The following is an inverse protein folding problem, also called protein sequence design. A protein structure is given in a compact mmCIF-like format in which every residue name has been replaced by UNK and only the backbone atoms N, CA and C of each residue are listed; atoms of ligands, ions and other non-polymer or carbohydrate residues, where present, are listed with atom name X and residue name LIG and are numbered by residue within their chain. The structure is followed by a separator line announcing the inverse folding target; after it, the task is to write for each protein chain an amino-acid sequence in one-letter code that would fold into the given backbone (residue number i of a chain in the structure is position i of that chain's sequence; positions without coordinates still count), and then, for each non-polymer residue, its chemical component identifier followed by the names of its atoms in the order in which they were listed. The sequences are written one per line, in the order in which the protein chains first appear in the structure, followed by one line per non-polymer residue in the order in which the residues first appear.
data_IF_309826680488
#
_entry.id   IF_309826680488
#
_cell.length_a   1.000
_cell.length_b   1.000
_cell.length_c   1.000
_cell.angle_alpha   90.00
_cell.angle_beta   90.00
_cell.angle_gamma   90.00
#
_symmetry.space_group_name_H-M   'P 1'
#
loop_
_entity.id
_entity.type
_entity.pdbx_description
1 polymer ?
#
# COMPACT_ATOMS: atom_id res chain seq x y z
N UNK A 1 36.79 1.74 27.23
CA UNK A 1 35.57 1.35 27.41
C UNK A 1 35.00 -0.58 27.93
N UNK A 2 34.33 -0.70 28.79
CA UNK A 2 33.72 -1.74 29.08
C UNK A 2 33.55 -2.68 28.33
N UNK A 3 34.19 -4.12 28.17
CA UNK A 3 33.47 -4.77 26.96
C UNK A 3 31.61 -5.20 26.75
N UNK A 4 30.67 -4.82 27.83
CA UNK A 4 29.69 -4.22 27.21
C UNK A 4 28.99 -3.06 26.88
N UNK A 5 29.70 -2.03 26.84
CA UNK A 5 29.42 -1.18 26.11
C UNK A 5 29.83 -1.20 24.52
N UNK A 6 30.80 -1.93 24.25
CA UNK A 6 30.87 -2.33 22.90
C UNK A 6 30.21 -3.41 22.39
N UNK A 7 29.57 -4.32 22.85
CA UNK A 7 28.78 -5.81 22.76
C UNK A 7 26.97 -4.80 22.71
N UNK A 8 26.94 -3.86 23.60
CA UNK A 8 25.19 -3.01 23.18
C UNK A 8 25.36 -2.61 22.08
N UNK A 9 26.59 -1.77 21.85
CA UNK A 9 26.58 -0.76 20.89
C UNK A 9 26.56 -2.00 19.35
N UNK A 10 26.38 -2.89 19.58
CA UNK A 10 26.96 -3.78 18.10
C UNK A 10 25.92 -4.23 17.86
N UNK A 11 24.87 -4.11 19.29
CA UNK A 11 23.69 -5.32 18.98
C UNK A 11 22.53 -4.31 18.94
N UNK A 12 22.59 -2.84 19.49
CA UNK A 12 21.32 -1.76 18.75
C UNK A 12 22.09 -1.77 17.31
N UNK A 13 23.04 -1.34 16.63
CA UNK A 13 23.25 -1.45 15.49
C UNK A 13 22.57 -2.47 14.59
N UNK A 14 22.83 -3.33 15.19
CA UNK A 14 22.36 -4.34 14.43
C UNK A 14 20.78 -4.55 13.73
N UNK A 15 20.27 -4.82 15.36
CA UNK A 15 18.50 -4.73 15.71
C UNK A 15 17.90 -3.25 14.89
N UNK A 16 18.94 -1.93 14.77
CA UNK A 16 18.45 -0.91 14.08
C UNK A 16 18.49 -0.92 12.54
N UNK A 17 19.38 -1.27 12.24
CA UNK A 17 19.23 -2.07 10.89
C UNK A 17 18.45 -2.77 10.38
N UNK A 18 17.99 -4.47 10.91
CA UNK A 18 16.85 -5.34 11.31
C UNK A 18 15.61 -4.83 11.01
N UNK A 19 15.44 -3.51 12.26
CA UNK A 19 14.07 -3.13 12.08
C UNK A 19 14.06 -2.03 11.15
N UNK A 20 14.76 -1.48 10.38
CA UNK A 20 14.67 -0.51 9.20
C UNK A 20 14.63 -1.32 8.25
N UNK A 21 15.06 -2.28 7.96
CA UNK A 21 14.83 -3.00 6.95
C UNK A 21 13.43 -3.79 6.40
N UNK A 22 13.08 -4.37 7.68
CA UNK A 22 11.66 -4.65 8.13
C UNK A 22 10.79 -3.82 7.88
N UNK A 23 11.23 -2.64 8.71
CA UNK A 23 10.06 -1.38 8.20
C UNK A 23 9.63 -0.90 6.98
N UNK A 24 11.20 -0.90 6.39
CA UNK A 24 10.59 -0.33 4.58
C UNK A 24 9.84 -1.36 3.97
N UNK A 25 10.30 -3.04 4.26
CA UNK A 25 9.50 -3.63 3.48
C UNK A 25 7.99 -3.81 3.87
N UNK A 26 7.65 -3.50 5.09
CA UNK A 26 6.25 -3.75 6.03
C UNK A 26 5.62 -2.56 5.41
N UNK A 27 6.20 -1.10 5.57
CA UNK A 27 5.71 -0.13 4.72
C UNK A 27 4.87 -0.01 3.03
N UNK A 28 5.98 -0.46 2.47
CA UNK A 28 5.95 -1.09 1.17
C UNK A 28 4.71 -1.66 0.86
N UNK A 29 4.95 -2.90 1.73
CA UNK A 29 3.70 -4.35 1.11
C UNK A 29 2.35 -3.62 1.54
N UNK A 30 2.12 -3.44 3.03
CA UNK A 30 1.12 -2.55 3.70
C UNK A 30 0.75 -1.80 2.13
N UNK A 31 1.22 -0.67 2.24
CA UNK A 31 1.05 0.35 1.15
C UNK A 31 0.27 -0.50 -0.21
N UNK A 32 0.80 -1.27 -0.79
CA UNK A 32 1.10 -1.56 -2.17
C UNK A 32 -0.62 -2.51 -2.05
N UNK A 33 -0.92 -3.38 -0.74
CA UNK A 33 -1.92 -4.36 -0.79
C UNK A 33 -2.89 -3.18 -0.47
N UNK A 34 -2.88 -2.30 0.34
CA UNK A 34 -4.20 -0.91 0.14
C UNK A 34 -4.77 -0.53 -1.30
N UNK A 35 -3.30 -0.36 -1.96
CA UNK A 35 -3.37 0.21 -3.27
C UNK A 35 -4.59 -1.10 -4.07
N UNK A 36 -4.05 -2.54 -4.44
CA UNK A 36 -4.21 -3.00 -4.80
C UNK A 36 -6.09 -3.46 -4.63
N UNK A 37 -6.05 -3.15 -2.86
CA UNK A 37 -7.73 -3.60 -2.86
C UNK A 37 -8.39 -2.41 -3.24
N UNK A 38 -7.89 -1.01 -3.22
CA UNK A 38 -9.04 -0.15 -4.00
C UNK A 38 -8.97 -0.02 -5.47
N UNK A 39 -7.76 -0.47 -5.95
CA UNK A 39 -7.86 -1.06 -7.18
C UNK A 39 -8.99 -1.58 -7.69
N UNK A 40 -9.11 -3.08 -7.04
CA UNK A 40 -10.14 -4.34 -7.03
C UNK A 40 -11.65 -4.04 -7.12
N UNK A 41 -11.62 -2.83 -5.88
CA UNK A 41 -13.17 -2.44 -5.53
C UNK A 41 -13.36 -1.72 -7.01
N UNK A 42 -12.77 -0.29 -7.32
CA UNK A 42 -12.54 0.57 -8.69
C UNK A 42 -13.07 -0.51 -9.77
N UNK A 43 -12.21 -1.68 -10.02
CA UNK A 43 -12.37 -2.73 -10.96
C UNK A 43 -14.21 -2.82 -10.70
N UNK A 44 -14.62 -4.01 -9.92
CA UNK A 44 -16.10 -4.00 -9.43
C UNK A 44 -16.93 -2.92 -9.85
N UNK A 45 -16.56 -2.08 -9.57
CA UNK A 45 -17.43 -0.61 -9.81
C UNK A 45 -17.64 -0.37 -11.34
N UNK A 46 -16.57 -0.98 -12.19
CA UNK A 46 -16.52 -0.32 -13.55
C UNK A 46 -17.31 -1.70 -13.90
N UNK A 47 -17.03 -3.13 -13.64
CA UNK A 47 -17.82 -4.03 -13.70
C UNK A 47 -19.34 -3.84 -13.66
N UNK A 48 -19.85 -3.12 -12.32
CA UNK A 48 -20.95 -3.00 -12.24
C UNK A 48 -21.78 -1.62 -12.88
N UNK A 49 -21.49 -0.55 -13.38
CA UNK A 49 -21.70 0.25 -13.96
C UNK A 49 -21.83 -0.19 -15.56
N UNK A 50 -21.03 -1.50 -16.04
CA UNK A 50 -20.72 -1.73 -17.53
C UNK A 50 -22.28 -2.93 -17.51
N UNK A 51 -22.24 -3.50 -16.35
CA UNK A 51 -23.58 -4.29 -16.07
C UNK A 51 -25.14 -3.48 -16.09
N UNK A 52 -24.91 -2.37 -15.53
CA UNK A 52 -26.27 -1.59 -15.52
C UNK A 52 -26.09 -0.98 -16.99
N UNK A 53 -25.33 -0.72 -17.99
CA UNK A 53 -24.98 -0.49 -19.42
C UNK A 53 -25.58 -1.80 -20.24
N UNK A 54 -25.21 -2.40 -19.65
CA UNK A 54 -25.83 -4.14 -20.10
C UNK A 54 -27.34 -4.23 -20.48
N UNK A 55 -27.81 -3.75 -19.11
CA UNK A 55 -29.02 -3.84 -18.67
C UNK A 55 -29.72 -3.08 -19.37
N UNK A 56 -29.40 -1.89 -19.29
CA UNK A 56 -30.63 -0.72 -20.12
C UNK A 56 -30.59 -0.51 -21.42
N UNK A 57 -29.36 -1.32 -22.13
CA UNK A 57 -29.72 -1.71 -23.44
C UNK A 57 -30.61 -2.91 -23.92
N UNK A 58 -30.02 -3.91 -23.04
CA UNK A 58 -31.08 -4.96 -23.39
C UNK A 58 -32.29 -5.40 -22.90
N UNK A 59 -32.70 -4.57 -22.01
CA UNK A 59 -33.63 -4.50 -21.21
C UNK A 59 -35.01 -3.54 -21.22
N UNK A 60 -34.19 -2.39 -20.98
CA UNK A 60 -34.80 -1.54 -20.80
C UNK A 60 -35.30 -0.86 -22.14
N UNK A 61 -34.33 -0.21 -22.50
CA UNK A 61 -34.33 0.20 -24.01
C UNK A 61 -35.47 -0.18 -24.94
N UNK A 62 -35.79 -1.69 -25.18
CA UNK A 62 -36.59 -2.33 -25.63
C UNK A 62 -38.13 -1.62 -25.48
N UNK A 63 -38.49 -1.42 -23.88
CA UNK A 63 -39.57 -1.63 -23.47
C UNK A 63 -39.93 0.02 -23.69
N UNK A 64 -38.86 1.02 -23.79
CA UNK A 64 -39.00 2.22 -24.11
C UNK A 64 -39.32 2.65 -25.51
N UNK A 65 -39.03 1.87 -26.70
CA UNK A 65 -38.63 2.42 -27.87
C UNK A 65 -40.39 2.92 -28.16
N UNK A 66 -41.39 3.04 -28.11
CA UNK A 66 -42.63 2.66 -28.70
C UNK A 66 -42.66 4.37 -28.34
N UNK A 67 -42.09 4.78 -26.83
CA UNK A 67 -42.36 6.43 -26.78
C UNK A 67 -41.03 7.40 -26.86
N UNK A 68 -40.30 6.78 -27.66
CA UNK A 68 -39.07 7.03 -27.45
C UNK A 68 -38.97 8.13 -29.07
N UNK A 69 -39.84 7.54 -29.86
CA UNK A 69 -40.31 8.65 -31.14
C UNK A 69 -40.89 9.91 -30.65
N UNK A 70 -41.80 9.58 -29.59
CA UNK A 70 -42.51 11.35 -29.18
C UNK A 70 -41.53 11.92 -28.40
N UNK A 71 -41.07 11.07 -27.35
CA UNK A 71 -40.39 12.17 -26.20
C UNK A 71 -38.99 11.16 -25.93
N UNK A 72 -37.60 11.92 -25.94
CA UNK A 72 -36.54 11.12 -25.33
C UNK A 72 -36.77 10.96 -23.82
N UNK A 73 -36.73 9.48 -23.39
CA UNK A 73 -36.27 9.18 -21.98
C UNK A 73 -35.43 9.13 -21.60
N UNK A 74 -34.18 9.48 -20.99
CA UNK A 74 -32.89 9.50 -20.65
C UNK A 74 -32.89 8.02 -19.65
N UNK A 75 -33.56 7.25 -19.61
CA UNK A 75 -33.49 5.96 -19.21
C UNK A 75 -33.23 4.86 -19.84
N UNK A 76 -33.39 5.36 -21.33
CA UNK A 76 -33.11 4.16 -22.34
C UNK A 76 -31.73 3.89 -22.44
N UNK A 77 -31.05 5.08 -22.06
CA UNK A 77 -29.49 5.39 -22.88
C UNK A 77 -28.76 4.81 -21.46
N UNK A 78 -27.56 3.59 -22.68
CA UNK A 78 -27.15 3.04 -21.17
C UNK A 78 -26.28 4.16 -19.99
N UNK A 79 -25.48 4.96 -20.85
CA UNK A 79 -24.73 5.77 -20.02
C UNK A 79 -25.32 6.95 -18.62
N UNK A 80 -26.54 7.14 -19.03
CA UNK A 80 -27.52 7.53 -18.19
C UNK A 80 -27.82 6.41 -16.83
N UNK A 81 -28.09 5.61 -17.61
CA UNK A 81 -28.39 4.02 -16.15
C UNK A 81 -27.53 3.91 -15.12
N UNK A 82 -26.09 3.50 -15.61
CA UNK A 82 -25.17 3.33 -15.05
C UNK A 82 -24.25 5.34 -14.24
N UNK A 83 -24.51 5.73 -14.65
CA UNK A 83 -24.68 7.08 -14.03
C UNK A 83 -25.28 7.48 -12.78
N UNK A 84 -26.74 7.04 -13.35
CA UNK A 84 -27.76 7.69 -11.90
C UNK A 84 -27.33 6.63 -10.62
N UNK A 85 -27.09 5.35 -11.25
CA UNK A 85 -27.21 4.13 -9.80
C UNK A 85 -26.21 4.47 -9.50
N UNK A 86 -24.71 5.18 -9.89
CA UNK A 86 -23.85 5.72 -9.31
C UNK A 86 -24.07 6.87 -8.36
N UNK A 87 -24.46 8.40 -8.73
CA UNK A 87 -24.85 8.88 -8.25
C UNK A 87 -26.08 8.78 -6.90
N UNK A 88 -27.07 7.55 -7.08
CA UNK A 88 -27.83 7.22 -5.82
C UNK A 88 -26.22 6.57 -4.94
N UNK A 89 -25.61 5.76 -5.09
CA UNK A 89 -24.61 5.88 -4.13
C UNK A 89 -23.86 6.59 -3.80
N UNK A 90 -23.63 7.42 -4.57
CA UNK A 90 -23.10 8.82 -3.46
C UNK A 90 -23.75 9.59 -2.95
N UNK A 91 -25.04 9.39 -2.70
CA UNK A 91 -25.93 9.85 -1.14
C UNK A 91 -25.20 9.36 0.23
N UNK A 92 -25.23 8.56 -0.24
CA UNK A 92 -24.17 7.45 1.17
C UNK A 92 -22.37 7.42 1.24
N UNK A 93 -22.10 7.52 0.15
CA UNK A 93 -20.57 7.39 0.09
C UNK A 93 -20.24 8.97 -0.92
N UNK A 94 -20.09 9.81 -1.04
CA UNK A 94 -19.92 11.05 -1.69
C UNK A 94 -18.52 11.33 -2.41
N UNK A 95 -17.34 10.79 -1.63
CA UNK A 95 -16.26 10.14 -1.82
C UNK A 95 -15.82 9.35 -3.22
N UNK A 96 -16.80 8.44 -3.48
CA UNK A 96 -16.75 7.63 -4.44
C UNK A 96 -17.32 8.41 -5.95
N UNK A 97 -16.95 8.23 -7.15
CA UNK A 97 -17.38 8.23 -8.34
C UNK A 97 -17.60 7.11 -9.27
N UNK A 98 -18.61 7.57 -10.10
CA UNK A 98 -18.44 6.91 -11.35
C UNK A 98 -18.66 8.09 -12.77
N UNK A 99 -18.01 8.17 -13.55
CA UNK A 99 -18.65 9.19 -14.65
C UNK A 99 -18.06 8.94 -16.14
N UNK A 100 -19.01 8.98 -17.28
CA UNK A 100 -18.57 8.67 -18.66
C UNK A 100 -18.06 10.34 -19.49
N UNK A 101 -16.94 10.45 -18.99
CA UNK A 101 -16.58 11.53 -19.08
C UNK A 101 -16.26 11.60 -20.31
N UNK A 102 -16.75 12.25 -21.48
CA UNK A 102 -16.63 12.69 -22.60
C UNK A 102 -16.37 14.06 -23.53
N UNK A 103 -15.10 14.20 -24.19
CA UNK A 103 -14.91 15.54 -24.87
C UNK A 103 -16.15 16.35 -25.57
N UNK A 104 -17.51 15.86 -26.36
CA UNK A 104 -18.37 16.21 -26.87
C UNK A 104 -19.51 15.80 -26.32
N UNK A 105 -20.04 15.41 -25.41
CA UNK A 105 -20.83 14.91 -24.80
C UNK A 105 -22.43 15.38 -24.82
N UNK A 106 -23.78 14.52 -25.24
CA UNK A 106 -24.85 15.05 -25.34
C UNK A 106 -25.49 16.27 -24.11
N UNK A 107 -25.02 15.61 -22.77
CA UNK A 107 -25.40 15.75 -21.46
C UNK A 107 -24.18 16.69 -21.23
N UNK A 108 -24.37 17.89 -20.67
CA UNK A 108 -23.36 18.97 -20.64
C UNK A 108 -22.54 18.31 -19.15
N UNK A 109 -23.69 17.73 -18.52
CA UNK A 109 -22.82 17.03 -17.46
C UNK A 109 -21.96 15.92 -17.25
N UNK A 110 -21.44 15.61 -18.22
CA UNK A 110 -20.97 14.71 -18.89
C UNK A 110 -19.60 15.20 -19.38
N UNK A 111 -19.46 16.07 -19.72
CA UNK A 111 -18.56 16.84 -20.40
C UNK A 111 -17.11 16.40 -19.34
N UNK A 112 -15.72 16.04 -20.31
CA UNK A 112 -14.94 15.98 -19.41
C UNK A 112 -13.95 17.44 -19.17
N UNK A 113 -13.72 17.17 -17.74
CA UNK A 113 -13.12 17.59 -17.15
C UNK A 113 -11.18 18.31 -17.60
N UNK A 114 -10.80 18.91 -17.02
CA UNK A 114 -8.99 19.16 -18.18
C UNK A 114 -8.46 17.65 -18.24
N UNK A 115 -8.70 16.87 -16.51
CA UNK A 115 -7.66 15.70 -16.42
C UNK A 115 -8.55 14.62 -16.82
N UNK A 116 -9.27 14.86 -17.15
CA UNK A 116 -10.26 13.42 -17.77
C UNK A 116 -10.10 13.68 -19.21
N UNK A 117 -9.77 14.87 -19.37
CA UNK A 117 -9.73 15.01 -21.54
C UNK A 117 -7.75 14.33 -21.68
N UNK A 118 -7.08 14.71 -20.65
CA UNK A 118 -5.72 14.11 -20.49
C UNK A 118 -5.75 12.65 -20.74
N UNK A 119 -6.46 11.33 -20.07
CA UNK A 119 -6.80 10.38 -19.89
C UNK A 119 -7.26 10.07 -21.32
N UNK A 120 -8.70 10.36 -21.87
CA UNK A 120 -8.96 10.55 -23.00
C UNK A 120 -8.08 11.14 -24.07
N UNK A 121 -7.38 11.90 -24.32
CA UNK A 121 -6.08 11.79 -25.34
C UNK A 121 -4.83 11.00 -25.41
N UNK A 122 -4.70 10.36 -23.88
CA UNK A 122 -3.79 8.89 -23.50
C UNK A 122 -4.31 7.59 -24.59
N UNK A 123 -5.45 7.57 -24.15
CA UNK A 123 -6.60 6.76 -24.74
C UNK A 123 -6.47 6.36 -26.75
N UNK A 124 -6.55 8.01 -26.97
CA UNK A 124 -6.14 7.89 -28.58
C UNK A 124 -5.03 7.92 -29.01
N UNK A 125 -3.89 8.04 -28.45
CA UNK A 125 -2.51 7.96 -28.49
C UNK A 125 -2.03 6.41 -28.08
N UNK A 126 -2.62 5.90 -27.92
CA UNK A 126 -2.62 4.58 -27.40
C UNK A 126 -3.55 3.12 -27.79
N UNK A 127 -3.64 2.66 -28.93
CA UNK A 127 -4.43 1.82 -29.65
C UNK A 127 -4.67 0.61 -28.51
N UNK A 128 -3.63 0.25 -27.66
CA UNK A 128 -3.93 -1.01 -27.49
C UNK A 128 -4.12 -0.86 -25.86
N UNK A 129 -3.84 0.52 -24.91
CA UNK A 129 -4.30 0.35 -23.46
C UNK A 129 -5.94 0.43 -22.98
N UNK A 130 -6.31 -0.93 -22.69
CA UNK A 130 -7.91 -0.95 -22.07
C UNK A 130 -8.10 -0.54 -20.70
N UNK A 131 -7.08 -0.17 -20.20
CA UNK A 131 -7.22 0.56 -18.98
C UNK A 131 -6.08 1.18 -18.00
N UNK A 132 -6.34 2.86 -17.45
CA UNK A 132 -5.49 3.43 -17.24
C UNK A 132 -6.28 3.38 -15.66
N UNK A 133 -5.23 3.62 -15.06
CA UNK A 133 -4.75 3.41 -13.29
C UNK A 133 -3.85 4.78 -13.00
N UNK A 134 -4.77 5.80 -12.19
CA UNK A 134 -3.77 6.79 -11.64
C UNK A 134 -4.27 7.30 -10.27
N UNK A 135 -2.99 7.77 -9.49
CA UNK A 135 -3.62 8.39 -8.01
C UNK A 135 -3.95 9.59 -7.99
N UNK A 136 -4.74 11.08 -7.55
CA UNK A 136 -4.96 11.73 -7.49
C UNK A 136 -5.07 12.35 -6.45
N UNK A 137 -4.97 13.66 -6.29
CA UNK A 137 -4.97 14.44 -4.66
C UNK A 137 -6.33 15.60 -5.35
N UNK A 138 -7.44 15.31 -3.95
CA UNK A 138 -8.77 15.76 -4.44
C UNK A 138 -8.72 16.43 -2.93
N UNK A 139 -10.21 17.69 -2.60
CA UNK A 139 -10.41 18.23 -1.50
C UNK A 139 -10.66 17.13 -0.51
N UNK A 140 -11.61 16.09 -0.86
CA UNK A 140 -11.89 14.81 0.22
C UNK A 140 -10.76 13.67 0.29
N UNK A 141 -9.14 14.21 -0.18
CA UNK A 141 -8.40 13.36 -0.25
C UNK A 141 -7.80 12.41 -0.89
N UNK A 142 -6.47 11.85 -0.81
CA UNK A 142 -6.33 11.13 -2.14
C UNK A 142 -7.00 9.82 -2.69
N UNK A 143 -7.27 9.88 -4.30
CA UNK A 143 -8.08 9.11 -4.55
C UNK A 143 -7.42 8.37 -5.98
N UNK A 144 -8.14 7.32 -6.04
CA UNK A 144 -7.02 6.39 -7.17
C UNK A 144 -8.54 6.33 -7.85
N UNK A 145 -7.83 6.71 -9.84
CA UNK A 145 -9.03 6.49 -10.78
C UNK A 145 -8.66 5.10 -11.58
N UNK A 146 -9.74 4.93 -12.09
CA UNK A 146 -9.40 3.54 -12.84
C UNK A 146 -10.21 4.02 -13.89
N UNK A 147 -9.80 3.87 -15.32
CA UNK A 147 -10.72 4.89 -16.63
C UNK A 147 -10.54 3.16 -17.41
N UNK A 148 -11.13 3.53 -18.54
CA UNK A 148 -11.38 2.46 -19.73
C UNK A 148 -11.96 3.56 -20.67
N UNK A 149 -11.39 3.34 -22.34
CA UNK A 149 -11.78 3.58 -23.33
C UNK A 149 -13.34 3.60 -23.68
N UNK A 150 -14.18 4.92 -23.79
CA UNK A 150 -15.39 4.68 -24.75
C UNK A 150 -14.72 5.03 -26.62
N UNK A 151 -14.71 4.02 -26.67
CA UNK A 151 -14.61 3.44 -28.29
C UNK A 151 -15.69 3.21 -29.12
N UNK A 152 -16.18 4.35 -29.98
CA UNK A 152 -17.42 3.94 -31.01
C UNK A 152 -17.03 2.39 -31.70
N UNK A 153 -17.39 1.51 -31.38
CA UNK A 153 -17.44 -0.10 -31.48
C UNK A 153 -18.36 -0.53 -32.63
N UNK A 154 -19.73 0.03 -31.54
CA UNK A 154 -21.00 -0.54 -32.06
C UNK A 154 -21.26 0.64 -33.52
N UNK A 155 -21.66 0.46 -34.41
CA UNK A 155 -22.94 1.55 -35.65
C UNK A 155 -24.29 2.14 -34.66
N UNK A 156 -24.40 1.21 -33.93
CA UNK A 156 -25.84 1.56 -32.96
C UNK A 156 -25.33 2.69 -31.82
N UNK A 157 -24.23 3.38 -31.77
CA UNK A 157 -23.77 4.91 -31.35
C UNK A 157 -23.93 6.24 -32.41
N UNK A 158 -23.95 5.49 -33.72
CA UNK A 158 -24.15 6.98 -34.99
C UNK A 158 -25.49 6.95 -35.39
N UNK A 159 -26.16 5.81 -34.60
CA UNK A 159 -27.94 6.33 -34.57
C UNK A 159 -28.16 7.94 -33.84
N UNK A 160 -27.19 8.16 -33.16
CA UNK A 160 -27.62 9.38 -32.32
C UNK A 160 -26.36 10.42 -32.19
N UNK A 161 -25.59 10.01 -32.88
CA UNK A 161 -24.17 10.44 -32.11
C UNK A 161 -23.01 11.15 -34.04
N UNK A 162 -23.85 10.75 -35.05
CA UNK A 162 -23.50 10.88 -36.19
C UNK A 162 -23.34 12.11 -36.53
N UNK A 163 -24.86 12.54 -37.25
CA UNK A 163 -24.94 13.91 -37.71
C UNK A 163 -26.30 14.25 -37.02
N UNK A 164 -26.62 15.74 -36.42
CA UNK A 164 -28.17 16.31 -36.25
C UNK A 164 -28.80 15.62 -37.22
N UNK A 165 -29.17 15.80 -37.67
CA UNK A 165 -29.86 15.42 -39.18
C UNK A 165 -30.30 14.01 -39.03
N UNK A 166 -29.30 13.09 -38.92
CA UNK A 166 -29.70 11.62 -38.55
C UNK A 166 -30.07 10.94 -36.97
N UNK A 167 -29.71 12.21 -36.24
CA UNK A 167 -30.63 11.79 -34.90
C UNK A 167 -31.97 11.97 -34.67
N UNK A 168 -32.63 11.29 -33.45
CA UNK A 168 -34.08 11.14 -33.13
C UNK A 168 -34.63 12.82 -32.53
N UNK A 169 -35.45 13.36 -33.60
CA UNK A 169 -36.06 14.62 -33.29
C UNK A 169 -35.92 14.51 -31.47
N UNK A 170 -36.54 13.48 -30.64
CA UNK A 170 -36.88 13.55 -29.22
C UNK A 170 -35.71 14.37 -28.79
N UNK A 171 -34.39 13.72 -29.53
CA UNK A 171 -33.28 13.71 -28.46
C UNK A 171 -32.87 15.38 -28.78
N UNK A 172 -32.42 16.02 -29.92
CA UNK A 172 -32.33 16.71 -30.60
C UNK A 172 -33.85 18.11 -29.68
N UNK A 173 -34.76 18.10 -29.69
CA UNK A 173 -35.73 18.57 -28.76
C UNK A 173 -35.05 18.89 -27.47
N UNK A 174 -35.33 17.62 -26.81
CA UNK A 174 -34.47 17.30 -25.41
C UNK A 174 -32.96 18.25 -24.71
N UNK A 175 -31.85 18.19 -25.99
CA UNK A 175 -30.08 18.24 -25.22
C UNK A 175 -29.81 19.51 -26.28
N UNK A 176 -30.92 19.85 -27.67
CA UNK A 176 -30.26 20.40 -28.62
C UNK A 176 -29.11 20.05 -29.64
N UNK A 177 -28.59 20.72 -30.53
CA UNK A 177 -28.04 20.58 -31.69
C UNK A 177 -26.42 20.64 -31.25
N UNK A 178 -25.81 21.32 -30.17
CA UNK A 178 -25.03 22.45 -30.43
C UNK A 178 -23.92 20.96 -29.63
N UNK A 179 -24.23 19.65 -29.03
CA UNK A 179 -22.92 18.96 -28.37
C UNK A 179 -23.47 17.59 -28.73
N UNK A 180 -22.73 16.18 -28.47
CA UNK A 180 -23.18 15.38 -28.69
C UNK A 180 -23.41 14.50 -30.13
N UNK A 181 -22.77 15.05 -31.32
CA UNK A 181 -22.98 15.27 -32.33
C UNK A 181 -21.39 14.58 -32.95
N UNK A 182 -21.28 14.39 -34.36
CA UNK A 182 -19.89 14.47 -35.09
C UNK A 182 -19.07 12.94 -34.40
N UNK A 183 -19.44 12.24 -33.57
CA UNK A 183 -18.75 11.30 -33.29
C UNK A 183 -18.91 10.00 -34.50
N UNK A 184 -17.40 9.54 -34.38
CA UNK A 184 -17.07 8.42 -36.08
C UNK A 184 -16.53 7.45 -35.51
N UNK A 185 -16.50 6.31 -36.08
CA UNK A 185 -16.45 4.76 -35.91
C UNK A 185 -14.88 4.41 -35.72
N UNK A 186 -14.91 3.53 -34.64
CA UNK A 186 -13.79 3.50 -34.63
C UNK A 186 -13.10 4.93 -33.54
N UNK A 187 -13.58 5.55 -33.24
CA UNK A 187 -13.24 7.20 -32.08
C UNK A 187 -13.23 6.60 -31.05
N UNK A 188 -12.20 7.05 -30.45
CA UNK A 188 -12.05 7.31 -28.73
C UNK A 188 -12.99 8.87 -28.24
N UNK A 189 -13.96 8.45 -27.61
CA UNK A 189 -14.71 9.84 -27.85
C UNK A 189 -14.72 10.44 -26.17
N UNK A 190 -14.46 9.51 -25.26
CA UNK A 190 -14.42 9.54 -24.22
C UNK A 190 -13.71 8.58 -23.28
N UNK A 191 -13.85 8.53 -21.94
CA UNK A 191 -13.36 7.55 -20.91
C UNK A 191 -14.72 7.52 -20.06
N UNK A 192 -14.75 6.22 -19.39
CA UNK A 192 -15.48 5.60 -18.35
C UNK A 192 -14.60 5.06 -17.11
N UNK A 193 -14.59 6.43 -16.29
CA UNK A 193 -14.01 7.37 -14.92
C UNK A 193 -14.11 6.82 -13.91
N UNK A 194 -14.05 5.18 -12.85
CA UNK A 194 -14.44 5.58 -11.34
C UNK A 194 -13.49 6.25 -10.51
N UNK A 195 -13.78 6.74 -10.02
CA UNK A 195 -12.71 7.35 -8.66
C UNK A 195 -13.09 6.62 -7.32
N UNK A 196 -12.06 6.07 -6.58
CA UNK A 196 -12.10 5.69 -5.20
C UNK A 196 -11.09 6.07 -4.34
N UNK A 197 -11.78 6.46 -2.72
CA UNK A 197 -11.03 7.04 -1.79
C UNK A 197 -9.87 6.23 -1.28
N UNK A 198 -8.55 6.66 -1.31
CA UNK A 198 -7.58 6.49 -0.40
C UNK A 198 -7.32 6.05 0.38
N UNK A 199 -8.26 7.57 1.43
CA UNK A 199 -8.17 7.68 2.73
C UNK A 199 -8.24 6.51 3.86
N UNK A 200 -9.43 6.02 3.71
CA UNK A 200 -9.56 4.70 4.89
C UNK A 200 -8.56 3.98 4.70
N UNK A 201 -8.48 2.84 3.44
CA UNK A 201 -7.36 1.80 3.07
C UNK A 201 -6.09 2.37 3.68
N UNK A 202 -5.09 3.64 3.24
CA UNK A 202 -4.15 3.80 3.49
C UNK A 202 -4.27 4.19 5.45
N UNK A 203 -5.26 5.05 5.63
CA UNK A 203 -5.63 4.58 7.41
C UNK A 203 -5.12 3.52 7.79
N UNK A 204 -5.85 2.35 7.18
CA UNK A 204 -5.78 0.93 7.76
C UNK A 204 -4.42 0.36 7.86
N UNK A 205 -3.69 0.58 6.34
CA UNK A 205 -2.39 0.24 6.21
C UNK A 205 -1.16 0.67 7.20
N UNK A 206 -1.61 2.10 7.13
CA UNK A 206 -0.64 3.52 8.17
C UNK A 206 -0.80 2.05 10.08
N UNK A 207 -1.88 2.30 10.61
CA UNK A 207 -2.57 1.73 11.61
C UNK A 207 -2.01 0.02 11.81
N UNK A 208 -2.18 -0.98 10.75
CA UNK A 208 -1.10 -1.96 10.85
C UNK A 208 0.29 -2.00 10.56
N UNK A 209 0.78 -1.15 9.88
CA UNK A 209 2.35 -0.84 10.32
C UNK A 209 2.46 -0.59 11.67
N UNK A 210 2.01 0.77 12.33
CA UNK A 210 2.47 0.73 13.33
C UNK A 210 2.39 -0.34 14.37
N UNK A 211 1.11 -0.85 14.69
CA UNK A 211 1.27 -2.08 15.21
C UNK A 211 1.89 -3.12 15.14
N UNK A 212 2.37 -3.54 13.77
CA UNK A 212 3.06 -4.63 13.62
C UNK A 212 4.82 -4.01 14.12
N UNK A 213 4.90 -2.67 13.64
CA UNK A 213 6.39 -2.20 14.41
C UNK A 213 6.72 -1.81 15.80
N UNK A 214 5.32 -1.52 16.33
CA UNK A 214 5.44 -1.60 17.96
C UNK A 214 5.69 -3.27 18.68
N UNK A 215 4.97 -4.66 18.47
CA UNK A 215 4.93 -5.68 18.36
C UNK A 215 6.38 -6.02 18.21
N UNK A 216 7.12 -5.68 17.07
CA UNK A 216 8.88 -5.84 16.68
C UNK A 216 9.19 -5.68 17.51
N UNK A 217 9.22 -4.31 17.57
CA UNK A 217 9.89 -3.29 18.92
C UNK A 217 10.14 -4.08 19.80
N UNK A 218 8.76 -4.48 20.61
CA UNK A 218 8.54 -5.04 21.78
C UNK A 218 9.52 -6.24 21.93
N UNK A 219 9.27 -7.13 21.12
CA UNK A 219 10.25 -8.54 21.14
C UNK A 219 11.80 -8.25 20.56
N UNK A 220 12.35 -7.00 19.66
CA UNK A 220 13.01 -6.78 20.04
C UNK A 220 14.14 -6.44 21.69
N UNK A 221 13.30 -5.48 22.17
CA UNK A 221 13.36 -5.00 23.44
C UNK A 221 13.86 -6.23 24.33
N UNK A 222 12.90 -7.10 24.56
CA UNK A 222 12.94 -8.42 25.60
C UNK A 222 14.42 -9.30 25.16
N UNK A 223 14.32 -9.36 23.63
CA UNK A 223 15.81 -10.10 22.86
C UNK A 223 16.55 -9.13 23.25
N UNK A 224 17.15 -7.65 23.27
CA UNK A 224 18.07 -6.92 24.12
C UNK A 224 18.21 -7.15 24.96
N UNK A 225 17.03 -7.41 26.39
CA UNK A 225 17.65 -7.58 27.57
C UNK A 225 18.08 -8.62 28.08
N UNK A 226 17.52 -9.72 27.14
CA UNK A 226 17.88 -11.35 27.71
C UNK A 226 19.58 -11.64 27.15
N UNK A 227 19.65 -10.90 26.12
CA UNK A 227 21.06 -10.99 25.75
C UNK A 227 21.76 -10.48 26.81
N UNK A 228 21.70 -9.29 27.13
CA UNK A 228 22.30 -8.33 27.90
C UNK A 228 22.60 -8.95 29.38
N UNK A 229 21.52 -10.11 29.90
CA UNK A 229 21.53 -10.21 30.72
C UNK A 229 22.74 -11.59 30.93
N UNK A 230 22.11 -12.33 29.55
CA UNK A 230 23.09 -13.56 29.28
C UNK A 230 24.43 -13.16 29.19
N UNK A 231 25.10 -12.42 28.88
CA UNK A 231 26.34 -11.81 28.71
C UNK A 231 26.85 -11.25 29.89
N UNK A 232 25.84 -10.49 30.47
CA UNK A 232 27.05 -10.13 31.96
C UNK A 232 26.75 -11.04 33.10
N UNK A 233 26.20 -11.89 33.28
CA UNK A 233 25.61 -13.29 34.42
C UNK A 233 27.00 -14.38 33.24
N UNK A 234 26.62 -14.63 32.12
CA UNK A 234 27.81 -16.08 32.25
C UNK A 234 29.04 -15.57 31.20
N UNK A 235 29.14 -14.43 31.36
CA UNK A 235 31.03 -13.74 30.41
C UNK A 235 31.19 -12.49 31.15
N UNK A 236 30.56 -11.94 31.44
CA UNK A 236 31.39 -10.73 32.29
C UNK A 236 32.10 -10.92 33.00
N UNK A 237 30.94 -11.40 34.08
CA UNK A 237 30.91 -11.95 35.30
C UNK A 237 31.70 -12.49 36.25
N UNK A 238 32.30 -14.01 35.80
CA UNK A 238 33.27 -14.92 35.83
C UNK A 238 34.16 -14.03 35.03
N UNK A 239 34.65 -13.72 34.20
CA UNK A 239 36.07 -13.15 33.63
C UNK A 239 36.47 -12.15 34.62
N UNK A 240 35.78 -11.08 35.06
CA UNK A 240 36.24 -9.93 36.13
C UNK A 240 36.31 -10.52 37.24
N UNK A 241 35.77 -11.66 37.39
CA UNK A 241 35.95 -12.37 38.86
C UNK A 241 37.51 -13.03 38.66
N UNK A 242 37.83 -13.89 37.53
CA UNK A 242 38.99 -14.55 36.94
C UNK A 242 40.32 -12.79 36.87
N UNK A 243 39.65 -11.58 36.56
CA UNK A 243 40.71 -10.60 36.30
C UNK A 243 41.21 -10.10 37.92
N UNK A 244 40.40 -10.43 38.65
CA UNK A 244 40.35 -9.80 40.08
C UNK A 244 41.10 -10.72 40.49
N UNK A 245 41.17 -12.03 40.85
CA UNK A 245 41.95 -12.97 41.18
C UNK A 245 43.46 -12.64 40.89
N UNK A 246 43.42 -12.65 39.57
CA UNK A 246 44.76 -12.30 39.15
C UNK A 246 45.41 -11.31 39.21
N UNK A 247 45.17 -9.85 39.64
CA UNK A 247 45.20 -9.04 40.13
C UNK A 247 46.34 -9.03 41.62
N UNK A 248 44.81 -9.77 42.31
CA UNK A 248 45.83 -10.15 43.58
C UNK A 248 47.03 -11.37 44.18
N UNK A 249 46.73 -11.96 42.90
CA UNK A 249 47.91 -12.77 43.09
C UNK A 249 48.89 -12.08 42.28
N UNK A 250 49.04 -11.26 41.61
CA UNK A 250 50.52 -10.64 41.47
C UNK A 250 50.93 -9.80 42.17
N UNK A 251 50.00 -9.34 42.72
CA UNK A 251 50.37 -7.93 44.06
C UNK A 251 50.91 -8.69 45.26
N UNK A 252 51.13 -10.12 44.94
CA UNK A 252 51.99 -11.19 46.17
C UNK A 252 50.99 -11.85 47.25
N UNK A 253 49.03 -11.71 47.12
CA UNK A 253 48.42 -12.06 47.77
C UNK A 253 48.61 -13.43 47.27
N UNK A 254 48.73 -14.63 47.70
CA UNK A 254 49.29 -15.76 47.28
C UNK A 254 47.67 -16.71 47.78
N UNK A 255 47.30 -16.56 48.90
CA UNK A 255 46.38 -17.39 49.32
C UNK A 255 44.84 -16.52 49.08
N UNK A 256 44.34 -16.18 47.94
CA UNK A 256 43.65 -15.93 47.44
C UNK A 256 42.77 -17.10 47.10
N UNK A 257 41.56 -17.15 47.29
CA UNK A 257 41.07 -18.21 46.90
C UNK A 257 40.78 -18.84 45.19
N UNK A 258 40.83 -20.87 45.29
CA UNK A 258 40.77 -20.67 43.69
C UNK A 258 39.36 -20.09 42.83
N UNK A 259 39.73 -20.34 42.02
CA UNK A 259 38.11 -19.65 41.07
C UNK A 259 37.81 -20.77 40.65
N UNK A 260 36.49 -20.62 41.57
CA UNK A 260 35.05 -22.06 40.75
C UNK A 260 34.22 -21.53 40.10
N UNK A 261 34.25 -21.83 38.72
CA UNK A 261 33.20 -21.58 38.16
C UNK A 261 33.18 -22.30 36.55
N UNK A 262 31.79 -22.49 36.16
CA UNK A 262 31.55 -22.94 35.23
C UNK A 262 32.47 -24.59 34.43
N UNK A 263 31.50 -25.17 33.62
CA UNK A 263 32.24 -26.01 32.81
C UNK A 263 32.23 -25.76 31.16
N UNK A 264 32.13 -24.38 31.20
CA UNK A 264 32.70 -23.97 29.87
C UNK A 264 33.90 -23.39 29.17
N UNK A 265 34.49 -22.81 28.88
CA UNK A 265 35.98 -22.04 28.26
C UNK A 265 36.36 -21.47 29.16
N UNK A 266 35.30 -20.29 29.90
CA UNK A 266 35.89 -19.63 30.96
C UNK A 266 35.99 -20.68 31.81
N UNK A 267 35.52 -21.48 32.43
CA UNK A 267 35.83 -22.64 33.53
C UNK A 267 36.99 -22.92 32.96
N UNK A 268 37.51 -23.93 31.99
CA UNK A 268 38.68 -24.76 31.62
C UNK A 268 39.72 -23.36 32.05
N UNK A 269 39.67 -22.00 31.54
CA UNK A 269 40.12 -21.05 31.91
C UNK A 269 40.79 -20.62 33.22
N UNK A 270 39.97 -20.84 34.09
CA UNK A 270 39.80 -21.06 35.71
C UNK A 270 40.70 -22.18 36.41
N UNK A 271 40.58 -23.23 35.86
CA UNK A 271 41.34 -23.90 36.42
C UNK A 271 42.81 -24.38 35.61
N UNK A 272 43.26 -23.79 34.73
CA UNK A 272 44.45 -23.66 33.88
C UNK A 272 44.87 -22.35 34.98
N UNK A 273 44.16 -20.86 35.27
CA UNK A 273 44.58 -20.28 36.11
C UNK A 273 45.05 -20.17 37.66
N UNK A 274 44.21 -21.61 38.03
CA UNK A 274 44.53 -22.53 39.55
C UNK A 274 45.86 -22.99 39.74
N UNK A 275 46.02 -23.76 38.46
CA UNK A 275 47.22 -24.13 38.74
C UNK A 275 48.54 -23.50 38.24
N UNK A 276 48.58 -22.72 37.51
CA UNK A 276 49.47 -21.39 37.13
C UNK A 276 49.61 -20.83 38.57
N UNK A 277 49.04 -20.59 39.19
CA UNK A 277 48.62 -19.71 40.70
C UNK A 277 49.56 -20.82 41.61
N UNK A 278 48.93 -21.91 41.43
CA UNK A 278 49.85 -22.92 42.51
C UNK A 278 51.20 -23.12 41.92
N UNK A 279 51.61 -23.41 40.58
CA UNK A 279 53.04 -23.61 40.40
C UNK A 279 53.62 -22.49 41.08
N UNK A 280 53.13 -21.08 41.20
CA UNK A 280 54.14 -19.50 41.32
C UNK A 280 54.45 -19.87 42.98
N UNK A 281 53.35 -20.22 43.38
CA UNK A 281 53.43 -20.36 45.51
C UNK A 281 54.23 -21.08 45.50
N UNK A 282 54.51 -22.15 44.64
CA UNK A 282 55.34 -23.40 45.25
C UNK A 282 57.15 -22.66 45.08
N UNK A 283 57.00 -22.17 43.40
CA UNK A 283 57.99 -21.30 42.93
C UNK A 283 58.93 -20.42 44.15
N UNK A 284 57.61 -19.48 44.88
CA UNK A 284 58.48 -18.14 45.47
C UNK A 284 58.69 -18.80 47.14
N UNK A 285 58.01 -20.39 47.32
CA UNK A 285 58.45 -20.82 49.01
C UNK A 285 59.92 -21.42 48.90
N UNK A 286 60.57 -21.49 47.13
CA UNK A 286 62.24 -21.95 46.76
C UNK A 286 62.79 -21.05 46.78
N UNK A 287 62.68 -19.98 47.03
CA UNK A 287 63.42 -18.78 47.10
C UNK A 287 63.75 -18.26 48.09
N UNK A 288 62.85 -18.04 49.26
CA UNK A 288 62.32 -17.95 50.75
C UNK A 288 63.43 -18.96 51.06
#
# INVERSE_FOLDING_TARGET
MKLILKFNLVFAVMFAIGLGITGYVAHKLLYENARQEVLQNARIMMEAALAARGYTSKQIRPLLASRMETEFLPQSVPAYGATEQFNELRTNHPEYGYKEATLNPTNPRDRAADWEADIIQRFRQTSDSSELIGERDTPSGPSLYLARPIQIKDAGCLVCHSTVDAAPRSLIKRYGEANGFGWQFNEVVGAQVVSVPMTLPIQKANNAFRTFMLAMGAVLAVIFIGLNLMITFMVVRPVMQLAKLADEVSMGKLDAADFTGGSDEIGVLGLSFNRMKKSLVEAMKLLD
#
